data_IF_372189671086
#
_entry.id   IF_372189671086
#
_cell.length_a   1.000
_cell.length_b   1.000
_cell.length_c   1.000
_cell.angle_alpha   90.00
_cell.angle_beta   90.00
_cell.angle_gamma   90.00
#
_symmetry.space_group_name_H-M   'P 1'
#
loop_
_entity.id
_entity.type
_entity.pdbx_description
1 polymer ?
#
# COMPACT_ATOMS: atom_id res chain seq x y z
N UNK A 1 0.00 -7.08 -19.39
CA UNK A 1 -0.02 -8.17 -18.14
C UNK A 1 -0.59 -6.46 -17.10
N UNK A 2 -1.56 -6.52 -16.84
CA UNK A 2 -2.10 -4.94 -15.78
C UNK A 2 -2.02 -5.33 -13.94
N UNK A 3 -1.35 -4.60 -13.56
CA UNK A 3 -0.84 -4.93 -12.12
C UNK A 3 -2.30 -5.60 -11.02
N UNK A 4 -3.71 -5.10 -11.84
CA UNK A 4 -4.75 -5.45 -10.91
C UNK A 4 -5.45 -6.08 -11.16
N UNK A 5 -5.06 -7.34 -12.84
CA UNK A 5 -5.45 -8.07 -13.28
C UNK A 5 -4.84 -9.42 -12.02
N UNK A 6 -3.68 -9.46 -12.20
CA UNK A 6 -2.93 -10.09 -11.36
C UNK A 6 -3.50 -10.47 -9.57
N UNK A 7 -3.27 -9.54 -9.36
CA UNK A 7 -4.01 -8.71 -7.69
C UNK A 7 -5.14 -9.64 -7.54
N UNK A 8 -6.54 -9.38 -8.44
CA UNK A 8 -7.87 -10.00 -8.79
C UNK A 8 -7.42 -11.39 -8.74
N UNK A 9 -6.67 -12.08 -9.59
CA UNK A 9 -7.03 -13.20 -9.64
C UNK A 9 -5.76 -14.51 -8.68
N UNK A 10 -4.82 -13.52 -7.48
CA UNK A 10 -4.70 -13.52 -6.38
C UNK A 10 -5.41 -14.00 -5.32
N UNK A 11 -6.42 -13.31 -5.94
CA UNK A 11 -7.75 -13.08 -4.34
C UNK A 11 -6.70 -11.95 -3.21
N UNK A 12 -5.71 -11.33 -3.78
CA UNK A 12 -4.85 -10.73 -2.71
C UNK A 12 -5.93 -10.07 -1.69
N UNK A 13 -5.68 -10.06 -0.46
CA UNK A 13 -6.40 -8.93 0.62
C UNK A 13 -5.68 -8.13 0.59
N UNK A 14 -5.66 -6.70 0.31
CA UNK A 14 -5.09 -5.30 0.45
C UNK A 14 -5.90 -4.02 0.78
N UNK A 15 -5.35 -3.25 1.17
CA UNK A 15 -6.13 -2.25 1.92
C UNK A 15 -5.43 -0.75 1.33
N UNK A 16 -4.23 -0.77 0.81
CA UNK A 16 -2.75 0.17 0.21
C UNK A 16 -1.84 -0.59 -0.69
N UNK A 17 -1.81 -0.10 -2.28
CA UNK A 17 -0.70 -0.47 -3.15
C UNK A 17 0.10 0.77 -3.11
N UNK A 18 1.21 0.98 -3.42
CA UNK A 18 1.83 1.70 -3.77
C UNK A 18 2.52 1.44 -5.40
N UNK A 19 2.42 2.30 -6.06
CA UNK A 19 2.55 2.45 -7.68
C UNK A 19 3.89 2.80 -7.75
N UNK A 20 4.75 3.94 -6.95
CA UNK A 20 5.97 4.09 -7.07
C UNK A 20 6.51 4.67 -5.40
N UNK A 21 7.07 4.49 -4.98
CA UNK A 21 7.90 4.86 -3.70
C UNK A 21 9.33 4.63 -3.16
N UNK A 22 9.75 5.88 -2.98
CA UNK A 22 11.28 5.38 -2.18
C UNK A 22 11.15 4.74 -1.06
N UNK A 23 12.09 3.45 -1.33
CA UNK A 23 12.56 2.37 -0.05
C UNK A 23 13.99 3.31 1.24
N UNK A 24 12.95 3.38 2.13
CA UNK A 24 13.78 3.66 2.91
C UNK A 24 15.09 2.77 4.09
N UNK A 25 14.50 1.55 3.87
CA UNK A 25 15.41 0.44 4.14
C UNK A 25 15.58 -0.35 3.40
N UNK A 26 17.26 0.10 2.76
CA UNK A 26 17.52 -0.60 1.56
C UNK A 26 18.38 -2.15 1.89
N UNK A 27 18.69 -2.25 3.42
CA UNK A 27 19.86 -3.14 3.60
C UNK A 27 19.17 -4.75 3.60
N UNK A 28 17.83 -4.66 4.17
CA UNK A 28 17.21 -5.59 3.76
C UNK A 28 16.39 -5.53 2.23
N UNK A 29 15.92 -6.72 1.89
CA UNK A 29 14.90 -6.50 0.39
C UNK A 29 13.64 -6.87 1.25
N UNK A 30 12.73 -6.29 0.57
CA UNK A 30 11.15 -6.26 1.11
C UNK A 30 10.58 -7.96 0.72
N UNK A 31 9.77 -8.42 1.38
CA UNK A 31 9.03 -9.84 1.26
C UNK A 31 8.23 -9.14 -0.04
N UNK A 32 8.44 -10.30 -0.89
CA UNK A 32 7.74 -10.71 -2.31
C UNK A 32 6.00 -10.78 -1.85
N UNK A 33 4.83 -10.48 -2.55
CA UNK A 33 3.63 -10.81 -2.76
C UNK A 33 3.76 -12.34 -3.11
N UNK A 34 3.28 -13.44 -2.58
CA UNK A 34 3.13 -14.49 -3.52
C UNK A 34 1.93 -14.41 -4.95
N UNK A 35 3.04 -15.01 -6.08
CA UNK A 35 1.91 -14.76 -6.88
C UNK A 35 1.29 -13.65 -7.82
N UNK A 36 2.37 -12.55 -7.32
CA UNK A 36 1.75 -11.20 -7.73
C UNK A 36 2.93 -10.47 -8.48
N UNK A 37 3.63 -10.41 -9.15
CA UNK A 37 5.00 -10.02 -9.87
C UNK A 37 5.28 -8.52 -9.75
N UNK A 38 6.38 -7.95 -9.52
CA UNK A 38 6.85 -6.63 -8.84
C UNK A 38 5.93 -6.06 -7.60
N UNK A 39 5.02 -6.68 -6.94
CA UNK A 39 4.60 -6.40 -6.13
C UNK A 39 5.33 -6.91 -4.60
N UNK A 40 5.65 -6.32 -3.03
CA UNK A 40 6.19 -6.10 -2.11
C UNK A 40 5.17 -6.17 -1.09
N UNK A 41 5.53 -6.86 0.29
CA UNK A 41 5.14 -6.20 1.58
C UNK A 41 5.95 -4.93 2.03
N UNK A 42 5.55 -3.88 1.51
CA UNK A 42 5.76 -2.55 1.42
C UNK A 42 6.59 -1.88 3.20
N UNK A 43 8.09 -1.91 3.35
CA UNK A 43 8.26 -1.10 4.53
C UNK A 43 8.37 0.42 4.81
N UNK A 44 8.42 0.64 5.59
CA UNK A 44 8.38 2.43 6.01
C UNK A 44 8.86 3.03 4.72
N UNK A 45 8.12 4.21 4.22
CA UNK A 45 8.45 4.79 3.22
C UNK A 45 7.68 6.36 3.24
N UNK A 46 8.64 7.31 3.28
CA UNK A 46 7.79 8.79 3.66
C UNK A 46 7.35 9.87 2.78
N UNK A 47 7.21 9.20 1.63
CA UNK A 47 7.39 9.23 0.04
C UNK A 47 7.01 8.54 -1.20
N UNK A 48 5.72 8.49 -1.71
CA UNK A 48 4.91 8.05 -2.69
C UNK A 48 4.77 9.22 -4.20
N UNK A 49 5.27 8.11 -5.29
CA UNK A 49 5.10 8.69 -6.20
C UNK A 49 3.07 8.66 -6.59
N UNK A 50 2.91 7.61 -6.25
CA UNK A 50 0.86 7.36 -6.52
C UNK A 50 0.72 6.14 -5.60
N UNK A 51 -0.11 5.92 -5.22
CA UNK A 51 -1.20 4.53 -4.65
C UNK A 51 -2.07 4.36 -5.38
N UNK A 52 -3.20 3.10 -4.84
CA UNK A 52 -4.09 2.74 -4.78
C UNK A 52 -4.71 2.42 -3.95
N UNK A 53 -5.83 2.59 -3.34
CA UNK A 53 -6.55 2.42 -1.81
C UNK A 53 -7.99 1.76 -2.45
N UNK A 54 -8.02 0.95 -1.70
CA UNK A 54 -9.10 0.04 -1.96
C UNK A 54 -10.49 0.28 -1.48
N UNK A 55 -11.64 -0.03 -1.48
CA UNK A 55 -12.79 0.38 -0.51
C UNK A 55 -13.06 0.17 0.66
N UNK A 56 -12.67 -0.74 1.03
CA UNK A 56 -12.25 -0.99 2.78
C UNK A 56 -11.07 -0.12 3.49
N UNK A 57 -10.00 -0.10 2.38
CA UNK A 57 -9.14 1.15 2.58
C UNK A 57 -9.15 2.21 3.30
N UNK A 58 -10.21 2.64 2.68
CA UNK A 58 -10.45 3.80 2.51
C UNK A 58 -11.67 4.59 3.40
N UNK A 59 -12.46 3.34 4.07
CA UNK A 59 -13.68 3.17 4.59
C UNK A 59 -12.79 3.60 6.47
N UNK A 60 -12.26 2.58 6.22
CA UNK A 60 -11.26 2.72 7.61
C UNK A 60 -10.28 4.00 8.36
N UNK A 61 -9.82 4.55 6.51
CA UNK A 61 -9.34 6.18 6.81
C UNK A 61 -10.37 6.74 7.49
N UNK A 62 -11.62 7.11 6.92
CA UNK A 62 -12.78 7.77 7.36
C UNK A 62 -12.88 7.44 8.43
N UNK A 63 -13.25 6.22 8.86
CA UNK A 63 -13.78 5.65 10.02
C UNK A 63 -12.14 6.03 11.49
N UNK A 64 -11.62 6.35 10.99
CA UNK A 64 -10.82 6.73 12.14
C UNK A 64 -10.85 8.48 12.70
N UNK A 65 -11.48 8.96 12.01
CA UNK A 65 -12.21 10.32 12.47
C UNK A 65 -10.68 11.31 12.40
N UNK A 66 -10.31 11.29 11.22
CA UNK A 66 -8.93 11.52 11.55
C UNK A 66 -9.03 13.38 11.83
N UNK A 67 -10.26 14.35 11.78
CA UNK A 67 -10.21 16.07 11.91
C UNK A 67 -10.53 15.81 13.39
N UNK A 68 -11.03 14.64 14.11
CA UNK A 68 -10.79 14.94 15.75
C UNK A 68 -9.69 14.80 16.34
N UNK A 69 -8.36 14.19 15.57
CA UNK A 69 -7.57 13.57 16.13
C UNK A 69 -6.29 14.57 15.48
N UNK A 70 -6.23 15.39 15.18
CA UNK A 70 -5.47 16.40 14.43
C UNK A 70 -4.42 16.67 15.49
N UNK A 71 -2.70 16.15 15.10
CA UNK A 71 -1.69 17.27 15.47
C UNK A 71 -1.44 18.36 15.25
N UNK A 72 -1.29 19.08 16.02
CA UNK A 72 -0.58 20.51 15.61
C UNK A 72 0.71 19.95 15.16
N UNK A 73 1.45 20.07 13.78
CA UNK A 73 2.55 20.04 13.78
C UNK A 73 3.67 21.84 13.83
#
# INVERSE_FOLDING_TARGET
>A
MRLMDDIEQAQLDWELIYIGRKRMQVQEPEKAVPNVRNLVEADYSYWTLGYAISFQGAQKLIEAEPFSKMLPV
#
